data_IF_440061525698
#
_entry.id   IF_440061525698
#
_cell.length_a   1.000
_cell.length_b   1.000
_cell.length_c   1.000
_cell.angle_alpha   90.00
_cell.angle_beta   90.00
_cell.angle_gamma   90.00
#
_symmetry.space_group_name_H-M   'P 1'
#
loop_
_entity.id
_entity.type
_entity.pdbx_description
1 polymer ?
#
# COMPACT_ATOMS: atom_id res chain seq x y z
N UNK A 1 2.47 11.54 -1.90
CA UNK A 1 1.04 12.19 -1.30
C UNK A 1 0.44 13.46 -1.64
N UNK A 2 -1.13 13.31 -1.62
CA UNK A 2 -1.53 14.32 -1.95
C UNK A 2 -2.59 15.04 -0.84
N UNK A 3 -3.37 15.88 -0.74
CA UNK A 3 -3.71 16.37 0.52
C UNK A 3 -4.76 15.55 0.89
N UNK A 4 -5.67 14.98 0.26
CA UNK A 4 -6.84 13.99 0.66
C UNK A 4 -6.75 12.32 0.51
N UNK A 5 -5.74 12.31 0.73
CA UNK A 5 -5.56 10.97 0.92
C UNK A 5 -6.03 10.41 2.37
N UNK A 6 -6.44 9.30 2.79
CA UNK A 6 -7.02 9.05 4.10
C UNK A 6 -5.74 8.40 4.54
N UNK A 7 -4.45 8.98 4.91
CA UNK A 7 -3.52 8.45 6.00
C UNK A 7 -3.61 9.55 7.25
N UNK A 8 -2.76 9.39 8.04
CA UNK A 8 -2.65 10.47 9.35
C UNK A 8 -1.34 10.74 9.05
N UNK A 9 -1.16 12.20 9.70
CA UNK A 9 0.15 12.91 9.11
C UNK A 9 1.37 12.63 10.62
N UNK A 10 2.22 12.39 10.44
CA UNK A 10 3.24 12.73 11.43
C UNK A 10 3.38 14.10 11.93
N UNK A 11 3.08 14.37 12.85
CA UNK A 11 3.94 15.69 13.11
C UNK A 11 3.81 16.46 14.74
N UNK A 12 4.45 17.45 14.99
CA UNK A 12 4.54 18.01 16.57
C UNK A 12 3.57 18.95 16.62
N UNK A 13 2.41 18.87 17.98
CA UNK A 13 1.63 19.63 18.55
C UNK A 13 2.47 19.91 19.89
N UNK A 14 2.46 21.45 20.41
CA UNK A 14 2.75 21.64 21.78
C UNK A 14 3.91 20.65 21.86
N UNK A 15 4.92 20.44 21.20
CA UNK A 15 5.70 20.13 21.37
C UNK A 15 5.89 18.34 21.38
N UNK A 16 5.24 17.76 21.26
CA UNK A 16 4.71 16.35 21.58
C UNK A 16 4.79 15.76 20.12
N UNK A 17 5.41 14.81 20.06
CA UNK A 17 5.21 14.16 18.27
C UNK A 17 3.66 13.34 18.90
N UNK A 18 2.99 13.12 17.47
CA UNK A 18 1.91 12.43 17.29
C UNK A 18 1.78 11.97 15.97
N UNK A 19 0.54 11.17 15.73
CA UNK A 19 -0.37 11.32 14.31
C UNK A 19 -1.52 12.16 14.34
N UNK A 20 -1.84 12.89 13.43
CA UNK A 20 -2.93 13.36 13.02
C UNK A 20 -4.07 12.54 12.31
N UNK A 21 -5.08 12.54 12.45
CA UNK A 21 -5.30 11.37 11.60
C UNK A 21 -6.53 11.81 10.73
N UNK A 22 -6.01 11.36 9.49
CA UNK A 22 -7.00 12.00 8.16
C UNK A 22 -8.41 12.42 8.36
N UNK A 23 -9.26 11.91 9.67
CA UNK A 23 -10.69 12.09 9.99
C UNK A 23 -10.67 13.05 10.83
N UNK A 24 -9.55 13.92 11.34
CA UNK A 24 -9.31 14.48 12.33
C UNK A 24 -8.45 16.25 11.60
N UNK A 25 -7.79 16.17 10.98
CA UNK A 25 -7.32 16.74 10.15
C UNK A 25 -8.01 17.53 9.05
N UNK A 26 -7.39 19.86 9.43
CA UNK A 26 -8.80 20.19 8.57
C UNK A 26 -8.05 20.45 7.67
N UNK A 27 -8.94 20.49 6.23
CA UNK A 27 -8.61 20.36 4.49
C UNK A 27 -7.42 21.57 4.24
N UNK A 28 -7.71 23.33 5.32
CA UNK A 28 -6.63 23.66 5.19
C UNK A 28 -5.45 23.24 5.54
N UNK A 29 -5.42 22.74 6.32
CA UNK A 29 -4.21 22.41 6.65
C UNK A 29 -3.43 21.04 6.08
N UNK A 30 -4.33 20.02 5.42
CA UNK A 30 -4.25 19.13 4.57
C UNK A 30 -3.08 20.06 3.09
N UNK A 31 -3.64 20.61 3.10
CA UNK A 31 -3.62 21.55 1.82
C UNK A 31 -2.72 22.43 1.72
N UNK A 32 -1.74 22.82 3.16
CA UNK A 32 -0.71 23.69 3.57
C UNK A 32 0.39 23.36 2.79
N UNK A 33 1.42 24.13 2.08
CA UNK A 33 1.93 23.95 1.10
C UNK A 33 3.36 24.72 1.90
N UNK A 34 4.80 24.41 1.94
CA UNK A 34 6.12 24.91 1.98
C UNK A 34 6.47 25.77 0.94
N UNK A 35 7.35 26.01 0.96
CA UNK A 35 8.06 27.11 -0.08
C UNK A 35 8.48 26.36 -1.67
N UNK A 36 9.09 25.03 -1.09
CA UNK A 36 8.86 24.34 -2.47
C UNK A 36 7.73 24.19 -2.97
N UNK A 37 6.84 24.24 -2.62
CA UNK A 37 5.31 23.55 -3.38
C UNK A 37 4.77 22.32 -2.81
N UNK A 38 5.78 21.54 -1.77
CA UNK A 38 5.35 20.41 -1.42
C UNK A 38 4.58 20.28 -0.34
N UNK A 39 3.57 19.23 0.48
CA UNK A 39 2.60 19.56 1.20
C UNK A 39 3.42 19.81 2.52
N UNK A 40 3.20 20.59 3.72
CA UNK A 40 3.61 20.88 5.02
C UNK A 40 3.81 19.89 6.28
N UNK A 41 2.85 19.44 5.63
CA UNK A 41 2.60 18.35 6.18
C UNK A 41 2.33 16.77 5.37
N UNK A 42 3.99 15.91 5.00
CA UNK A 42 3.45 15.10 3.99
C UNK A 42 4.40 13.81 4.43
N UNK A 43 4.68 13.74 5.91
CA UNK A 43 5.06 12.60 6.58
C UNK A 43 4.06 12.08 6.69
N UNK A 44 3.38 11.16 5.49
CA UNK A 44 2.15 10.10 5.99
C UNK A 44 2.64 9.16 6.63
N UNK A 45 1.66 8.32 7.70
CA UNK A 45 2.09 7.31 8.63
C UNK A 45 1.43 5.97 7.68
N UNK A 46 2.10 4.97 7.55
CA UNK A 46 1.71 3.83 7.17
C UNK A 46 1.58 2.93 8.01
N UNK A 47 1.60 3.30 9.17
CA UNK A 47 1.57 2.49 9.79
C UNK A 47 2.50 1.05 10.16
N UNK A 48 4.09 1.38 10.05
CA UNK A 48 5.20 0.97 10.28
C UNK A 48 5.59 1.19 11.37
N UNK A 49 5.85 1.48 12.57
CA UNK A 49 6.65 1.92 13.68
C UNK A 49 7.97 0.85 14.48
N UNK A 50 8.96 1.52 14.80
CA UNK A 50 9.84 0.89 15.74
C UNK A 50 10.09 1.62 17.08
N UNK A 51 9.74 0.65 18.02
CA UNK A 51 9.38 0.72 19.44
C UNK A 51 10.66 -0.48 20.13
N UNK A 52 11.71 0.11 21.08
CA UNK A 52 12.92 -0.60 21.79
C UNK A 52 11.60 -0.91 22.80
N UNK A 53 12.23 -2.30 23.28
CA UNK A 53 11.79 -2.85 24.77
C UNK A 53 11.65 -2.25 25.35
N UNK A 54 12.36 -1.00 25.94
CA UNK A 54 12.11 -0.93 27.52
C UNK A 54 11.28 0.67 26.86
N UNK A 55 11.33 1.29 25.52
CA UNK A 55 9.73 1.90 25.63
C UNK A 55 8.55 1.13 25.72
N UNK A 56 8.33 0.42 25.07
CA UNK A 56 7.26 -0.50 24.83
C UNK A 56 6.86 -0.93 26.81
N UNK A 57 7.93 -1.77 27.32
CA UNK A 57 7.15 -1.32 29.03
C UNK A 57 7.00 -0.17 29.87
N UNK A 58 7.68 0.84 29.07
CA UNK A 58 7.05 2.31 30.04
C UNK A 58 5.95 2.61 29.53
N UNK A 59 5.54 2.07 28.35
CA UNK A 59 4.28 2.87 27.88
C UNK A 59 2.93 2.08 28.14
N UNK A 60 3.09 0.86 28.43
CA UNK A 60 2.23 -0.34 29.09
C UNK A 60 2.16 -0.31 30.83
N UNK A 61 2.95 0.90 31.07
CA UNK A 61 2.48 0.94 32.85
C UNK A 61 0.91 1.92 32.69
N UNK A 62 0.67 1.41 33.56
CA UNK A 62 -1.08 2.14 33.61
C UNK A 62 -0.96 3.30 33.73
N UNK A 63 -0.20 3.67 34.52
CA UNK A 63 -0.05 5.87 34.63
C UNK A 63 0.31 6.40 33.38
N UNK A 64 1.21 5.26 32.02
CA UNK A 64 0.88 5.82 30.76
C UNK A 64 -0.58 5.96 29.89
N UNK A 65 -0.71 4.40 30.08
CA UNK A 65 -1.87 3.63 29.01
C UNK A 65 -2.80 4.30 29.80
N UNK A 66 -3.37 5.07 31.00
CA UNK A 66 -4.49 5.63 31.16
C UNK A 66 -4.44 7.32 30.76
N UNK A 67 -3.35 7.74 30.09
CA UNK A 67 -3.37 9.03 29.23
C UNK A 67 -3.72 8.50 27.79
N UNK A 68 -3.48 7.53 27.13
CA UNK A 68 -4.15 7.66 25.92
C UNK A 68 -5.29 7.36 26.03
N UNK A 69 -6.25 8.47 24.91
CA UNK A 69 -7.51 8.74 24.56
C UNK A 69 -8.27 8.24 23.77
N UNK A 70 -9.71 7.97 23.73
CA UNK A 70 -10.36 7.10 23.19
C UNK A 70 -10.56 7.77 21.93
N UNK A 71 -10.29 7.66 20.92
CA UNK A 71 -11.04 8.45 19.76
C UNK A 71 -12.83 7.60 19.49
N UNK A 72 -13.40 8.62 19.12
CA UNK A 72 -14.64 8.27 19.54
C UNK A 72 -15.34 8.12 17.40
N UNK A 73 -15.99 6.98 16.61
CA UNK A 73 -16.25 6.79 15.79
C UNK A 73 -17.92 6.47 15.84
N UNK A 74 -18.25 7.55 15.27
CA UNK A 74 -20.12 7.31 15.08
C UNK A 74 -20.89 6.52 14.43
N UNK A 75 -20.71 5.49 14.66
CA UNK A 75 -21.49 4.12 13.73
C UNK A 75 -22.87 3.58 13.58
N UNK A 76 -23.08 2.79 12.37
CA UNK A 76 -24.45 2.42 12.34
C UNK A 76 -24.08 1.05 12.49
N UNK A 77 -24.68 0.62 14.12
CA UNK A 77 -24.32 -0.93 15.20
C UNK A 77 -25.72 -1.55 14.92
N UNK A 78 -25.81 -2.65 13.83
CA UNK A 78 -26.87 -3.84 14.12
C UNK A 78 -27.18 -3.72 15.95
N UNK A 79 -28.30 -3.66 15.42
CA UNK A 79 -29.26 -4.56 17.79
C UNK A 79 -30.05 -4.80 17.23
N UNK A 80 -30.35 -5.53 18.37
CA UNK A 80 -31.64 -6.93 18.57
C UNK A 80 -32.83 -5.60 18.58
N UNK A 81 -34.00 -6.10 18.15
CA UNK A 81 -35.55 -5.11 18.13
C UNK A 81 -35.71 -5.92 19.60
N UNK A 82 -36.76 -4.66 19.95
CA UNK A 82 -37.64 -4.81 22.00
C UNK A 82 -38.14 -5.43 21.70
N UNK A 83 -38.75 -5.78 20.44
CA UNK A 83 -40.32 -6.12 20.41
C UNK A 83 -40.25 -7.96 20.20
N UNK A 84 -39.19 -8.52 19.39
CA UNK A 84 -38.82 -9.95 19.32
C UNK A 84 -36.41 -9.88 18.76
N UNK A 85 -36.40 -10.33 20.02
CA UNK A 85 -35.65 -10.69 20.41
C UNK A 85 -34.13 -11.42 19.40
N UNK A 86 -35.35 -12.26 18.39
CA UNK A 86 -34.64 -12.81 17.12
C UNK A 86 -34.10 -12.21 16.00
N UNK A 87 -35.24 -11.03 16.04
CA UNK A 87 -35.07 -10.15 15.29
C UNK A 87 -33.64 -8.72 15.09
N UNK A 88 -32.80 -8.77 14.23
CA UNK A 88 -31.54 -8.24 14.06
C UNK A 88 -32.18 -6.71 13.21
N UNK A 89 -31.94 -6.06 13.76
CA UNK A 89 -32.30 -4.64 12.69
C UNK A 89 -31.25 -3.50 12.54
N UNK A 90 -31.07 -3.25 11.70
CA UNK A 90 -29.60 -2.31 10.54
C UNK A 90 -30.23 -1.00 10.58
N UNK A 91 -29.64 -0.28 11.08
CA UNK A 91 -30.00 1.35 11.18
C UNK A 91 -29.46 2.19 9.96
N UNK A 92 -30.30 3.03 9.38
CA UNK A 92 -30.54 3.66 8.16
C UNK A 92 -29.20 4.89 8.89
N UNK A 93 -29.18 5.73 10.07
CA UNK A 93 -28.07 6.58 10.41
C UNK A 93 -27.41 6.36 11.89
N UNK A 94 -26.43 6.70 12.06
CA UNK A 94 -25.23 6.18 13.27
C UNK A 94 -26.31 6.18 14.56
N UNK A 95 -26.26 5.13 15.21
CA UNK A 95 -27.18 4.79 16.77
C UNK A 95 -26.32 4.54 17.33
N UNK A 96 -24.57 4.56 17.12
CA UNK A 96 -23.77 4.43 18.67
C UNK A 96 -22.48 5.16 18.62
N UNK A 97 -21.84 4.76 19.49
CA UNK A 97 -20.47 5.14 19.57
C UNK A 97 -19.41 3.70 19.45
N UNK A 98 -18.53 3.95 18.57
CA UNK A 98 -17.26 2.85 18.74
C UNK A 98 -16.09 3.86 19.49
N UNK A 99 -15.37 3.10 20.26
CA UNK A 99 -14.36 3.62 21.06
C UNK A 99 -12.89 3.14 20.98
N UNK A 100 -11.72 3.76 20.62
CA UNK A 100 -10.93 2.92 20.16
C UNK A 100 -9.28 3.92 20.49
N UNK A 101 -8.56 3.28 20.82
CA UNK A 101 -7.36 3.82 21.46
C UNK A 101 -6.28 3.54 19.78
N UNK A 102 -5.50 4.28 19.17
CA UNK A 102 -4.69 4.41 18.56
C UNK A 102 -2.87 3.84 18.81
N UNK A 103 -2.74 2.96 17.82
CA UNK A 103 -1.06 2.63 18.52
C UNK A 103 -0.33 3.56 18.41
N UNK A 104 -0.47 4.54 17.79
CA UNK A 104 0.72 5.48 17.73
C UNK A 104 0.44 6.95 18.69
N UNK A 105 -0.48 6.64 19.44
CA UNK A 105 -0.78 7.39 20.53
C UNK A 105 0.51 7.90 21.17
N UNK A 106 0.99 6.45 21.92
CA UNK A 106 2.01 6.35 22.22
C UNK A 106 3.50 7.25 21.60
N UNK A 107 3.14 8.34 20.94
CA UNK A 107 4.41 9.03 20.41
C UNK A 107 4.61 9.84 21.25
N UNK A 108 3.54 10.69 21.82
CA UNK A 108 3.45 11.70 22.62
C UNK A 108 4.58 11.71 24.21
N UNK A 109 4.87 10.37 23.98
CA UNK A 109 5.60 9.99 25.43
C UNK A 109 7.27 9.69 24.92
N UNK A 110 7.66 10.33 23.56
CA UNK A 110 9.00 10.17 23.45
C UNK A 110 9.48 11.07 23.27
N UNK A 111 10.88 11.23 23.60
CA UNK A 111 11.47 12.22 23.60
C UNK A 111 12.00 13.07 22.10
N UNK A 112 12.52 14.07 21.80
CA UNK A 112 13.35 14.88 20.66
C UNK A 112 14.38 13.90 20.44
N UNK A 113 15.03 13.16 21.50
CA UNK A 113 16.05 12.60 21.24
C UNK A 113 16.05 11.10 20.85
N UNK A 114 14.91 10.46 20.77
CA UNK A 114 14.40 9.22 20.90
C UNK A 114 13.19 9.21 19.98
N UNK A 115 12.85 10.31 19.41
CA UNK A 115 11.68 9.60 17.84
C UNK A 115 12.40 10.60 17.14
N UNK A 116 12.13 9.65 15.98
CA UNK A 116 12.86 9.49 14.17
C UNK A 116 11.87 9.25 13.17
N UNK A 117 11.52 10.10 12.02
CA UNK A 117 10.78 9.83 11.25
C UNK A 117 11.59 8.95 10.15
N UNK A 118 11.40 7.92 9.48
CA UNK A 118 11.94 7.08 8.40
C UNK A 118 11.13 7.28 7.05
N UNK A 119 11.58 7.87 6.00
CA UNK A 119 11.08 8.27 5.09
C UNK A 119 11.12 7.27 4.06
N UNK A 120 10.07 6.58 3.30
CA UNK A 120 10.43 6.08 2.27
C UNK A 120 9.43 6.35 0.83
N UNK A 121 9.92 4.99 -0.39
CA UNK A 121 9.32 5.37 -1.23
C UNK A 121 8.16 4.21 -1.50
N UNK A 122 7.24 4.83 -1.93
CA UNK A 122 5.52 4.35 -1.70
C UNK A 122 5.70 3.36 -2.71
N UNK A 123 6.24 3.23 -3.64
CA UNK A 123 6.26 2.21 -4.85
C UNK A 123 6.99 0.92 -4.17
N UNK A 124 7.93 0.78 -3.15
CA UNK A 124 8.66 -0.29 -2.68
C UNK A 124 8.41 -0.85 -1.13
N UNK A 125 7.62 0.36 -0.70
CA UNK A 125 6.90 -0.27 0.87
C UNK A 125 5.64 -0.11 1.11
N UNK A 126 5.02 0.34 0.27
CA UNK A 126 3.23 1.17 0.76
C UNK A 126 2.18 0.28 -0.70
N UNK A 127 1.98 -0.71 -0.18
CA UNK A 127 0.72 -1.11 -1.02
C UNK A 127 -0.71 -1.38 -0.25
N UNK A 128 -1.41 -0.28 0.27
CA UNK A 128 -2.82 -1.13 1.25
C UNK A 128 -3.92 -1.64 0.59
N UNK A 129 -4.06 -2.47 1.19
CA UNK A 129 -5.66 -3.38 1.02
C UNK A 129 -6.70 -2.86 1.92
N UNK A 130 -7.61 -2.41 1.24
CA UNK A 130 -8.66 -1.57 2.42
C UNK A 130 -9.96 -1.58 1.60
N UNK A 131 -10.42 -1.98 0.31
CA UNK A 131 -11.58 -1.71 -0.16
C UNK A 131 -11.65 -2.98 -1.30
N UNK A 132 -12.90 -3.33 -1.62
CA UNK A 132 -13.30 -4.34 -2.58
C UNK A 132 -12.34 -3.79 -3.90
N UNK A 133 -12.54 -4.72 -4.69
CA UNK A 133 -12.57 -4.05 -6.90
C UNK A 133 -12.93 -3.28 -7.22
N UNK A 134 -14.60 -3.14 -6.62
CA UNK A 134 -15.79 -2.36 -6.80
C UNK A 134 -14.97 -0.91 -6.58
N UNK A 135 -14.53 -0.21 -5.64
CA UNK A 135 -13.26 1.02 -5.60
C UNK A 135 -12.53 0.91 -6.25
N UNK A 136 -12.09 2.34 -6.59
CA UNK A 136 -11.13 2.76 -7.43
C UNK A 136 -9.94 2.94 -7.00
N UNK A 137 -9.37 2.45 -5.40
CA UNK A 137 -8.10 2.18 -5.04
C UNK A 137 -7.90 1.50 -3.72
N UNK A 138 -6.72 1.04 -3.68
CA UNK A 138 -6.12 0.13 -2.08
C UNK A 138 -7.67 -1.45 -2.38
N UNK A 139 -7.07 -1.24 -3.38
CA UNK A 139 -8.04 -2.99 -3.60
C UNK A 139 -6.94 -4.25 -4.33
N UNK A 140 -7.53 -5.44 -3.88
CA UNK A 140 -6.92 -6.84 -4.54
C UNK A 140 -6.19 -6.25 -5.48
N UNK A 141 -6.72 -5.97 -6.68
CA UNK A 141 -6.38 -5.46 -8.22
C UNK A 141 -4.98 -4.89 -7.81
N UNK A 142 -4.92 -3.30 -7.50
CA UNK A 142 -4.05 -2.44 -6.88
C UNK A 142 -3.35 -3.07 -6.21
N UNK A 143 -3.38 -3.70 -5.02
CA UNK A 143 -2.08 -4.36 -4.58
C UNK A 143 -1.30 -5.29 -5.20
N UNK A 144 -2.11 -6.34 -5.85
CA UNK A 144 -1.17 -7.08 -6.83
C UNK A 144 -0.83 -6.66 -7.56
N UNK A 145 -0.94 -5.23 -8.57
CA UNK A 145 -0.44 -4.46 -9.59
C UNK A 145 1.07 -3.56 -9.08
N UNK A 146 1.07 -3.15 -7.56
CA UNK A 146 1.92 -2.58 -7.26
C UNK A 146 3.20 -3.68 -6.48
N UNK A 147 2.90 -5.16 -6.26
CA UNK A 147 4.13 -6.16 -6.36
C UNK A 147 4.68 -6.20 -7.43
N UNK A 148 3.86 -6.74 -8.41
CA UNK A 148 4.03 -7.01 -9.96
C UNK A 148 5.27 -6.31 -10.31
N UNK A 149 4.88 -4.53 -10.36
CA UNK A 149 5.78 -3.61 -10.70
C UNK A 149 7.08 -3.21 -9.90
N UNK A 150 7.08 -3.77 -8.55
CA UNK A 150 7.79 -3.77 -7.65
C UNK A 150 9.18 -4.77 -8.13
N UNK A 151 8.49 -6.29 -8.28
CA UNK A 151 9.72 -6.89 -8.80
C UNK A 151 9.95 -7.22 -10.18
N UNK A 152 9.31 -6.52 -10.96
CA UNK A 152 9.45 -6.11 -12.52
C UNK A 152 10.83 -5.23 -12.13
N UNK A 153 10.65 -4.13 -11.87
CA UNK A 153 11.76 -3.12 -11.25
C UNK A 153 13.16 -4.00 -10.55
N UNK A 154 12.63 -4.70 -9.68
CA UNK A 154 13.64 -5.94 -9.47
C UNK A 154 14.60 -6.26 -10.42
N UNK A 155 13.97 -7.12 -11.46
CA UNK A 155 14.68 -8.19 -12.75
C UNK A 155 15.09 -7.29 -13.18
N UNK A 156 14.32 -6.14 -14.11
CA UNK A 156 15.37 -5.06 -14.66
C UNK A 156 16.65 -4.56 -14.04
N UNK A 157 16.60 -4.19 -13.08
CA UNK A 157 17.90 -3.76 -12.59
C UNK A 157 18.78 -4.38 -12.18
N UNK A 158 18.70 -6.25 -11.69
CA UNK A 158 19.41 -7.57 -12.19
C UNK A 158 19.72 -7.70 -13.47
N UNK A 159 19.32 -6.88 -14.29
CA UNK A 159 19.86 -7.12 -15.83
C UNK A 159 18.92 -8.16 -16.62
N UNK A 160 17.74 -8.24 -16.04
CA UNK A 160 17.05 -8.97 -17.12
C UNK A 160 16.13 -8.35 -18.24
N UNK A 161 15.93 -8.70 -19.68
CA UNK A 161 14.98 -8.23 -20.21
C UNK A 161 13.86 -8.93 -20.59
N UNK A 162 12.94 -8.30 -20.70
CA UNK A 162 11.45 -8.45 -21.16
C UNK A 162 11.23 -8.22 -22.72
N UNK A 163 10.70 -9.64 -23.21
CA UNK A 163 10.36 -9.49 -24.95
C UNK A 163 9.08 -10.28 -24.66
N UNK A 164 8.12 -9.49 -26.21
CA UNK A 164 7.09 -10.12 -26.20
C UNK A 164 7.23 -11.72 -27.07
N UNK A 165 5.79 -12.11 -27.64
CA UNK A 165 5.92 -13.40 -28.41
C UNK A 165 6.79 -13.76 -29.45
N UNK A 166 6.70 -12.25 -30.16
CA UNK A 166 8.12 -12.62 -31.22
C UNK A 166 9.08 -12.27 -30.96
N UNK A 167 9.56 -11.66 -30.03
CA UNK A 167 11.10 -11.45 -29.51
C UNK A 167 11.63 -10.14 -29.54
N UNK A 168 10.62 -9.32 -29.01
CA UNK A 168 10.91 -7.74 -29.45
C UNK A 168 11.02 -7.21 -28.01
N UNK A 169 11.44 -6.16 -27.40
CA UNK A 169 11.76 -5.71 -26.19
C UNK A 169 10.36 -5.03 -25.82
N UNK A 170 10.62 -5.64 -24.99
CA UNK A 170 8.80 -4.68 -23.86
C UNK A 170 9.64 -3.62 -23.27
N UNK A 171 9.43 -2.22 -23.40
CA UNK A 171 9.59 -1.20 -22.94
C UNK A 171 9.15 -1.11 -21.59
N UNK A 172 10.38 -0.63 -20.46
CA UNK A 172 10.34 -0.25 -19.44
C UNK A 172 9.23 0.11 -18.27
N UNK A 173 8.50 0.76 -19.09
CA UNK A 173 7.13 1.78 -19.04
C UNK A 173 6.13 1.18 -20.72
N UNK A 174 5.49 -0.09 -20.46
CA UNK A 174 4.49 0.03 -21.58
C UNK A 174 3.45 1.14 -21.61
N UNK A 175 3.33 1.57 -22.96
CA UNK A 175 2.82 3.09 -23.42
C UNK A 175 1.11 1.97 -23.71
N UNK A 176 -0.12 2.58 -22.40
CA UNK A 176 -1.39 2.77 -22.89
C UNK A 176 -1.54 3.03 -24.29
N UNK A 177 -1.90 2.15 -25.40
CA UNK A 177 -2.52 2.96 -26.53
C UNK A 177 -3.55 3.07 -26.01
N UNK A 178 -4.05 4.29 -26.17
CA UNK A 178 -6.01 4.31 -26.03
C UNK A 178 -5.69 3.73 -27.32
N UNK A 179 -6.85 3.38 -27.48
CA UNK A 179 -8.16 2.83 -28.54
C UNK A 179 -8.42 4.24 -29.05
N UNK A 180 -8.16 4.51 -30.28
CA UNK A 180 -8.66 5.47 -31.39
C UNK A 180 -10.49 4.29 -31.38
N UNK A 181 -10.84 5.53 -30.97
CA UNK A 181 -12.35 5.61 -30.76
C UNK A 181 -12.37 5.56 -32.72
N UNK A 182 -12.85 4.25 -33.56
CA UNK A 182 -13.51 3.72 -34.35
C UNK A 182 -14.85 3.35 -34.04
N UNK A 183 -16.00 4.01 -34.72
CA UNK A 183 -17.55 4.18 -34.63
C UNK A 183 -17.88 2.12 -34.32
N UNK A 184 -19.00 2.69 -34.15
CA UNK A 184 -20.12 0.99 -34.19
C UNK A 184 -19.50 0.64 -34.86
N UNK A 185 -19.36 -1.31 -34.51
CA UNK A 185 -19.39 -2.24 -34.70
C UNK A 185 -18.01 -3.09 -34.11
N UNK A 186 -19.13 -4.20 -33.52
CA UNK A 186 -18.78 -5.29 -33.33
C UNK A 186 -17.58 -5.84 -32.01
N UNK A 187 -17.41 -5.29 -30.89
CA UNK A 187 -16.59 -5.61 -29.45
C UNK A 187 -15.90 -7.20 -30.23
N UNK A 188 -15.12 -7.23 -30.58
CA UNK A 188 -14.19 -8.41 -30.69
C UNK A 188 -13.30 -7.93 -29.45
N UNK A 189 -13.92 -8.98 -28.20
CA UNK A 189 -13.01 -9.15 -27.00
C UNK A 189 -10.94 -9.69 -27.43
N UNK A 190 -10.34 -8.36 -27.88
CA UNK A 190 -9.14 -8.89 -27.88
C UNK A 190 -8.43 -7.44 -28.14
N UNK A 191 -7.20 -7.78 -27.94
CA UNK A 191 -6.19 -6.57 -28.42
C UNK A 191 -6.20 -5.12 -28.42
N UNK A 192 -6.28 -4.63 -26.54
CA UNK A 192 -5.48 -3.36 -26.18
C UNK A 192 -5.85 -3.48 -24.57
N UNK A 193 -5.11 -4.66 -23.88
CA UNK A 193 -4.17 -4.66 -22.69
C UNK A 193 -2.96 -4.11 -23.01
N UNK A 194 -2.59 -2.63 -22.68
CA UNK A 194 -1.61 -2.35 -22.69
C UNK A 194 -0.36 -3.71 -21.54
N UNK A 195 0.44 -4.08 -22.55
CA UNK A 195 1.38 -5.01 -21.87
C UNK A 195 1.56 -4.86 -20.30
N UNK A 196 0.79 -6.01 -19.79
CA UNK A 196 1.36 -5.43 -18.08
C UNK A 196 2.57 -6.83 -18.14
N UNK A 197 3.59 -6.56 -17.32
CA UNK A 197 4.31 -7.30 -17.38
C UNK A 197 4.35 -8.25 -16.25
N UNK A 198 3.79 -9.05 -15.70
CA UNK A 198 3.68 -10.23 -14.39
C UNK A 198 4.44 -10.80 -14.14
N UNK A 199 5.29 -10.14 -13.09
CA UNK A 199 6.71 -10.66 -12.60
C UNK A 199 6.62 -10.65 -11.09
N UNK A 200 6.88 -12.04 -10.83
CA UNK A 200 6.56 -12.15 -8.85
C UNK A 200 7.66 -12.80 -8.47
N UNK A 201 8.49 -12.58 -7.27
CA UNK A 201 9.68 -12.87 -6.98
C UNK A 201 9.23 -13.47 -5.28
N UNK A 202 9.34 -14.48 -5.53
CA UNK A 202 9.52 -15.20 -3.20
C UNK A 202 10.14 -14.88 -2.95
N UNK A 203 9.71 -13.83 -1.85
CA UNK A 203 10.45 -13.16 -0.66
C UNK A 203 12.10 -14.38 -0.32
N UNK A 204 11.97 -16.09 -0.60
CA UNK A 204 12.82 -16.77 -0.30
C UNK A 204 14.06 -16.88 -1.49
N UNK A 205 13.79 -15.61 -2.29
CA UNK A 205 14.77 -15.87 -3.49
C UNK A 205 15.08 -14.13 -3.31
N UNK A 206 14.45 -13.41 -2.92
CA UNK A 206 15.34 -11.88 -2.64
C UNK A 206 13.86 -11.59 -2.35
N UNK A 207 14.68 -10.38 -1.14
CA UNK A 207 13.92 -10.08 -0.05
C UNK A 207 13.49 -8.62 -0.52
N UNK A 208 14.21 -7.60 -0.84
CA UNK A 208 14.45 -6.38 -1.27
C UNK A 208 14.84 -6.05 -2.97
N UNK A 209 15.19 -7.50 -3.74
CA UNK A 209 16.03 -7.18 -5.15
C UNK A 209 17.20 -7.59 -5.56
N UNK A 210 17.71 -7.88 -4.01
CA UNK A 210 19.09 -8.57 -3.86
C UNK A 210 19.77 -9.82 -4.71
N UNK A 211 20.53 -10.01 -4.71
CA UNK A 211 20.93 -11.52 -5.08
C UNK A 211 20.25 -11.72 -6.47
N UNK A 212 19.44 -11.19 -7.16
CA UNK A 212 18.96 -11.52 -8.64
C UNK A 212 19.61 -12.03 -9.64
N UNK A 213 21.04 -10.91 -9.90
CA UNK A 213 21.68 -10.73 -10.87
C UNK A 213 22.23 -11.93 -11.51
N UNK A 214 22.76 -13.28 -10.62
CA UNK A 214 22.84 -14.47 -10.79
C UNK A 214 21.77 -15.31 -11.60
N UNK A 215 20.67 -15.03 -11.82
CA UNK A 215 19.27 -15.48 -11.83
C UNK A 215 19.11 -15.27 -12.99
N UNK A 216 19.29 -13.74 -13.79
CA UNK A 216 18.70 -12.97 -14.27
C UNK A 216 19.54 -12.33 -15.85
N UNK A 217 20.92 -12.10 -15.03
CA UNK A 217 21.69 -11.01 -16.12
C UNK A 217 21.85 -11.64 -17.71
N UNK A 218 21.91 -10.74 -18.36
CA UNK A 218 21.57 -10.88 -19.70
C UNK A 218 20.63 -11.78 -20.72
N UNK A 219 19.19 -11.92 -19.59
CA UNK A 219 18.36 -13.66 -19.81
C UNK A 219 17.09 -12.49 -20.35
N UNK A 220 16.86 -12.95 -21.40
CA UNK A 220 15.46 -12.73 -21.41
C UNK A 220 13.68 -13.81 -21.43
N UNK A 221 13.05 -12.72 -20.55
CA UNK A 221 11.63 -13.39 -20.34
C UNK A 221 10.63 -12.59 -21.21
N UNK A 222 9.49 -13.67 -21.21
CA UNK A 222 8.16 -13.49 -21.60
C UNK A 222 7.14 -13.52 -20.30
N UNK A 223 5.90 -12.93 -20.04
CA UNK A 223 5.20 -13.06 -19.10
C UNK A 223 4.03 -13.94 -19.19
N UNK A 224 3.80 -14.42 -18.11
CA UNK A 224 4.26 -14.33 -16.40
C UNK A 224 5.17 -14.54 -16.41
N UNK A 225 6.54 -14.18 -15.45
CA UNK A 225 7.22 -14.61 -14.97
C UNK A 225 7.21 -14.52 -12.73
N UNK A 226 7.61 -15.97 -12.60
CA UNK A 226 7.56 -16.07 -11.48
C UNK A 226 8.84 -17.33 -11.15
N UNK A 227 9.92 -16.35 -9.65
CA UNK A 227 10.67 -17.03 -9.27
C UNK A 227 10.71 -17.40 -8.06
N UNK A 228 10.87 -18.43 -8.00
CA UNK A 228 10.75 -19.41 -6.64
C UNK A 228 11.75 -20.02 -6.14
N UNK A 229 11.70 -20.57 -4.98
CA UNK A 229 13.23 -21.44 -4.42
C UNK A 229 13.32 -22.23 -5.48
N UNK A 230 12.20 -23.21 -5.93
CA UNK A 230 12.56 -24.52 -6.56
C UNK A 230 12.45 -23.87 -8.49
N UNK A 231 12.96 -22.78 -8.72
CA UNK A 231 13.18 -21.82 -10.14
C UNK A 231 14.23 -22.92 -10.42
N UNK A 232 14.35 -23.69 -11.22
CA UNK A 232 15.64 -24.75 -12.09
C UNK A 232 15.50 -24.10 -13.40
N UNK A 233 17.04 -23.92 -13.86
CA UNK A 233 17.64 -23.18 -14.56
C UNK A 233 17.16 -23.85 -16.39
N UNK A 234 16.54 -25.06 -16.28
CA UNK A 234 16.66 -25.93 -17.12
C UNK A 234 15.06 -25.86 -18.10
N UNK A 235 14.43 -24.78 -18.11
CA UNK A 235 13.08 -24.34 -18.93
C UNK A 235 13.72 -23.48 -19.84
N UNK A 236 12.72 -23.80 -20.90
CA UNK A 236 13.15 -22.86 -22.02
C UNK A 236 13.41 -21.26 -21.44
N UNK A 237 14.36 -20.79 -23.01
CA UNK A 237 14.59 -19.12 -23.49
C UNK A 237 13.14 -18.54 -22.72
N UNK A 238 12.05 -19.41 -22.90
CA UNK A 238 10.79 -18.92 -22.96
C UNK A 238 9.94 -19.49 -21.86
N UNK A 239 10.09 -18.92 -20.38
CA UNK A 239 8.98 -19.71 -19.10
C UNK A 239 7.61 -18.74 -18.98
N UNK A 240 7.00 -20.22 -19.25
CA UNK A 240 4.95 -20.24 -19.41
C UNK A 240 4.44 -19.93 -18.19
N UNK A 241 4.79 -19.06 -17.07
CA UNK A 241 4.29 -19.43 -15.97
C UNK A 241 2.63 -19.78 -15.93
N UNK A 242 2.44 -21.17 -15.37
CA UNK A 242 0.95 -21.14 -15.55
C UNK A 242 0.84 -20.93 -13.20
N UNK A 243 -0.52 -20.54 -13.22
CA UNK A 243 -0.99 -19.86 -11.70
C UNK A 243 -1.27 -21.26 -10.90
#
# INVERSE_FOLDING_TARGET
AFPTEAVGVVCKVEGKYQVVEYSEITLKTAEKRDANGRLMFNAGNICNHFFTLDFLKFVSEPTQEKQLKHHVAKKKIPYVSEEDSKVTLKPDSPNGIKMEKFVFDVFHFATDRSFAVWEVIREDEFAPLKNADTADKDTPTTCRRSLLNLHHRYLLAAGAEFVDKDGNLIPHIPSQKKGEEKGSGDRQKGEDEAMFVESEISPLVSYAGEGLQKLVEGRKFTTPVHLSQDFTMDEPEIVEGEW
#
